data_IF_745462286326
#
_entry.id   IF_745462286326
#
_cell.length_a   1.000
_cell.length_b   1.000
_cell.length_c   1.000
_cell.angle_alpha   90.00
_cell.angle_beta   90.00
_cell.angle_gamma   90.00
#
_symmetry.space_group_name_H-M   'P 1'
#
loop_
_entity.id
_entity.type
_entity.pdbx_description
1 polymer ?
#
# COMPACT_ATOMS: atom_id res chain seq x y z
N UNK A 1 -16.39 3.04 15.03
CA UNK A 1 -15.60 2.35 15.57
C UNK A 1 -16.07 0.82 15.39
N UNK A 2 -15.44 -0.22 14.83
CA UNK A 2 -15.56 -1.16 14.11
C UNK A 2 -15.83 -1.94 15.38
N UNK A 3 -17.44 -2.50 15.77
CA UNK A 3 -18.09 -3.47 16.71
C UNK A 3 -17.19 -4.41 17.07
N UNK A 4 -16.12 -5.51 16.29
CA UNK A 4 -15.15 -6.22 16.59
C UNK A 4 -13.87 -5.69 16.98
N UNK A 5 -14.02 -4.54 16.64
CA UNK A 5 -12.59 -3.86 16.97
C UNK A 5 -12.85 -3.39 18.93
N UNK A 6 -13.82 -2.83 19.12
CA UNK A 6 -14.22 -2.59 20.51
C UNK A 6 -14.01 -3.94 21.42
N UNK A 7 -15.01 -4.75 21.18
CA UNK A 7 -14.87 -6.31 21.17
C UNK A 7 -13.11 -6.80 21.55
N UNK A 8 -12.48 -6.75 20.49
CA UNK A 8 -10.87 -7.15 20.69
C UNK A 8 -10.14 -6.20 21.87
N UNK A 9 -11.01 -4.99 21.89
CA UNK A 9 -9.63 -4.19 22.88
C UNK A 9 -10.49 -4.36 23.89
N UNK A 10 -11.31 -5.09 24.34
CA UNK A 10 -11.67 -5.28 25.58
C UNK A 10 -11.58 -6.58 26.16
N UNK A 11 -10.91 -7.19 25.47
CA UNK A 11 -10.40 -8.65 26.51
C UNK A 11 -9.36 -8.55 26.97
N UNK A 12 -9.77 -8.97 28.40
CA UNK A 12 -9.01 -9.53 29.41
C UNK A 12 -7.50 -9.89 29.35
N UNK A 13 -7.58 -10.69 28.40
CA UNK A 13 -5.64 -11.02 28.09
C UNK A 13 -6.01 -11.48 26.90
N UNK A 14 -4.64 -10.91 26.53
CA UNK A 14 -4.77 -11.40 24.81
C UNK A 14 -3.97 -12.48 24.42
N UNK A 15 -5.01 -13.16 23.12
CA UNK A 15 -4.15 -14.61 22.65
C UNK A 15 -2.56 -14.77 22.84
N UNK A 16 -1.96 -15.97 22.63
CA UNK A 16 -1.03 -15.75 22.10
C UNK A 16 -0.63 -15.44 21.34
N UNK A 17 -0.93 -15.73 20.10
CA UNK A 17 -0.79 -15.30 18.67
C UNK A 17 -1.93 -14.29 18.29
N UNK A 18 -1.89 -13.26 17.60
CA UNK A 18 -2.72 -12.36 16.68
C UNK A 18 -2.61 -12.58 15.61
N UNK A 19 -3.50 -11.47 14.74
CA UNK A 19 -3.64 -11.90 12.99
C UNK A 19 -2.96 -10.54 12.66
N UNK A 20 -2.81 -9.77 11.87
CA UNK A 20 -2.45 -8.91 11.32
C UNK A 20 -3.42 -7.83 11.26
N UNK A 21 -4.70 -7.85 11.60
CA UNK A 21 -5.93 -6.92 11.71
C UNK A 21 -5.99 -6.64 13.54
N UNK A 22 -5.72 -7.93 14.00
CA UNK A 22 -5.92 -7.31 15.58
C UNK A 22 -4.43 -6.61 15.97
N UNK A 23 -2.90 -7.05 15.42
CA UNK A 23 -2.33 -6.33 15.64
C UNK A 23 -2.29 -4.82 15.21
N UNK A 24 -2.67 -4.44 14.18
CA UNK A 24 -3.09 -3.47 13.95
C UNK A 24 -4.46 -2.64 14.67
N UNK A 25 -5.01 -2.68 15.25
CA UNK A 25 -6.07 -2.84 16.26
C UNK A 25 -5.75 -2.19 17.71
N UNK A 26 -4.57 -3.21 17.64
CA UNK A 26 -4.38 -2.88 19.49
C UNK A 26 -2.36 -1.84 19.42
N UNK A 27 -1.92 -1.49 18.04
CA UNK A 27 -1.29 -0.56 17.78
C UNK A 27 -2.04 0.75 16.98
N UNK A 28 -3.10 0.52 16.45
CA UNK A 28 -3.93 1.78 16.46
C UNK A 28 -3.79 2.42 14.79
N UNK A 29 -3.05 0.76 14.10
CA UNK A 29 -3.61 1.37 12.97
C UNK A 29 -4.17 0.64 12.02
N UNK A 30 -4.56 0.89 11.02
CA UNK A 30 -5.83 0.52 10.05
C UNK A 30 -4.72 -0.72 9.47
N UNK A 31 -5.52 -1.89 8.85
CA UNK A 31 -5.11 -3.19 9.00
C UNK A 31 -4.20 -3.64 7.62
N UNK A 32 -4.45 -2.14 6.50
CA UNK A 32 -3.47 -2.12 5.38
C UNK A 32 -1.92 -1.75 5.73
N UNK A 33 -1.93 -1.09 6.76
CA UNK A 33 -0.72 -0.24 7.92
C UNK A 33 0.13 -1.76 7.81
N UNK A 34 -0.54 -2.51 8.57
CA UNK A 34 0.89 -3.77 8.95
C UNK A 34 1.33 -4.42 7.91
N UNK A 35 0.81 -4.54 6.41
CA UNK A 35 1.68 -4.89 5.72
C UNK A 35 3.09 -4.28 5.05
N UNK A 36 2.90 -2.63 4.98
CA UNK A 36 3.87 -1.70 5.23
C UNK A 36 4.65 -1.86 6.40
N UNK A 37 4.67 -2.27 7.08
CA UNK A 37 5.14 -1.94 8.04
C UNK A 37 5.66 -3.41 8.60
N UNK A 38 5.52 -4.49 8.02
CA UNK A 38 6.32 -5.49 7.88
C UNK A 38 7.14 -6.31 6.97
N UNK A 39 6.83 -5.20 5.61
CA UNK A 39 7.73 -4.53 4.59
C UNK A 39 8.80 -3.57 5.16
N UNK A 40 8.79 -3.12 5.81
CA UNK A 40 9.62 -1.63 6.35
C UNK A 40 10.51 -2.82 7.61
N UNK A 41 10.52 -3.96 7.78
CA UNK A 41 11.13 -4.18 8.96
C UNK A 41 10.76 -4.18 10.43
N UNK A 42 9.55 -3.54 10.14
CA UNK A 42 9.24 -2.77 11.70
C UNK A 42 8.45 -3.74 12.55
N UNK A 43 7.85 -4.52 12.08
CA UNK A 43 7.08 -5.81 12.53
C UNK A 43 7.33 -7.13 11.72
N UNK A 44 7.70 -8.10 12.64
CA UNK A 44 8.30 -9.43 12.32
C UNK A 44 7.38 -10.08 12.78
N UNK A 45 6.30 -11.22 11.52
CA UNK A 45 5.29 -12.29 11.22
C UNK A 45 6.00 -13.23 12.17
N UNK A 46 5.83 -14.37 12.68
CA UNK A 46 5.46 -15.53 13.55
C UNK A 46 6.29 -16.36 12.07
N UNK A 47 7.33 -17.01 12.39
CA UNK A 47 7.76 -17.82 11.41
C UNK A 47 8.05 -17.14 9.79
N UNK A 48 8.26 -17.49 8.51
CA UNK A 48 7.84 -17.18 7.44
C UNK A 48 6.69 -17.63 6.38
N UNK A 49 5.90 -17.17 6.33
CA UNK A 49 4.54 -17.22 6.19
C UNK A 49 5.09 -17.45 4.66
N UNK A 50 4.46 -18.29 3.85
CA UNK A 50 4.25 -18.11 2.44
C UNK A 50 3.59 -17.16 1.38
N UNK A 51 4.31 -16.76 0.49
CA UNK A 51 3.05 -15.38 -0.18
C UNK A 51 2.06 -15.93 -0.44
N UNK A 52 0.71 -15.06 0.35
CA UNK A 52 -0.60 -14.80 0.28
C UNK A 52 -0.94 -15.71 1.34
N UNK A 53 0.51 -16.01 2.71
CA UNK A 53 -1.02 -16.86 3.76
C UNK A 53 -0.96 -15.88 4.87
N UNK A 54 -2.13 -15.94 6.12
CA UNK A 54 -2.00 -15.12 6.97
C UNK A 54 -0.94 -15.07 7.73
N UNK A 55 -0.76 -13.72 7.89
CA UNK A 55 0.64 -13.32 8.48
C UNK A 55 -0.28 -12.99 10.43
N UNK A 56 0.29 -13.97 10.77
CA UNK A 56 0.69 -14.31 12.60
C UNK A 56 1.61 -12.77 13.21
N UNK A 57 1.56 -12.87 14.44
CA UNK A 57 2.21 -11.98 15.20
C UNK A 57 2.42 -12.58 16.82
N UNK A 58 3.66 -12.35 17.71
CA UNK A 58 3.38 -12.65 19.12
C UNK A 58 2.65 -11.47 19.98
N UNK A 59 1.28 -11.46 20.35
CA UNK A 59 1.05 -10.50 20.71
C UNK A 59 1.82 -9.64 22.00
N UNK A 60 2.57 -10.77 22.72
CA UNK A 60 3.75 -10.18 23.66
C UNK A 60 4.71 -9.04 22.52
N UNK A 61 5.22 -9.44 21.79
CA UNK A 61 5.97 -8.54 20.84
C UNK A 61 5.33 -6.91 20.53
N UNK A 62 3.69 -6.97 20.19
CA UNK A 62 2.81 -6.15 19.86
C UNK A 62 2.80 -5.24 21.10
N UNK A 63 2.37 -5.99 22.27
CA UNK A 63 2.74 -4.88 23.42
C UNK A 63 3.67 -4.09 23.84
N UNK A 64 4.69 -5.04 23.64
CA UNK A 64 5.75 -4.07 23.69
C UNK A 64 6.35 -2.85 22.96
N UNK A 65 5.94 -2.94 21.76
CA UNK A 65 5.78 -1.62 20.41
C UNK A 65 4.82 -0.76 20.88
N UNK A 66 3.83 -1.35 21.19
CA UNK A 66 3.09 0.05 22.12
C UNK A 66 3.65 0.64 23.09
N UNK A 67 4.39 0.50 23.65
CA UNK A 67 4.91 1.29 24.55
C UNK A 67 6.59 1.93 23.83
N UNK A 68 6.82 1.82 22.78
CA UNK A 68 8.23 2.43 22.15
C UNK A 68 7.23 3.87 21.22
N UNK A 69 7.31 4.90 21.84
CA UNK A 69 7.34 6.20 21.38
C UNK A 69 8.24 6.54 19.75
N UNK A 70 9.58 6.02 19.63
CA UNK A 70 10.82 6.01 18.50
C UNK A 70 10.23 5.30 17.80
N UNK A 71 9.55 3.78 18.22
CA UNK A 71 9.12 2.85 17.40
C UNK A 71 7.81 3.60 16.32
N UNK A 72 6.80 4.62 17.43
CA UNK A 72 5.76 4.78 16.75
C UNK A 72 5.81 6.07 15.57
N UNK A 73 7.33 6.53 15.99
CA UNK A 73 7.49 7.75 15.00
C UNK A 73 8.28 6.76 13.62
N UNK A 74 8.74 5.95 13.68
CA UNK A 74 9.64 5.77 12.87
C UNK A 74 8.32 4.47 11.70
N UNK A 75 7.24 3.75 12.04
CA UNK A 75 6.16 3.53 11.94
C UNK A 75 5.12 4.59 11.02
N UNK A 76 5.11 5.71 11.58
CA UNK A 76 4.51 6.79 11.21
C UNK A 76 5.28 7.29 9.51
N UNK A 77 6.38 7.50 9.58
CA UNK A 77 7.18 7.68 8.91
C UNK A 77 7.06 6.95 7.50
N UNK A 78 7.18 5.57 8.08
CA UNK A 78 7.16 4.52 6.98
C UNK A 78 6.07 4.62 6.13
N UNK A 79 4.84 4.16 6.78
CA UNK A 79 3.56 4.90 6.14
C UNK A 79 3.53 6.02 5.14
N UNK A 80 3.98 7.25 5.99
CA UNK A 80 3.88 8.31 4.86
C UNK A 80 4.76 8.08 3.60
N UNK A 81 5.90 7.64 4.07
CA UNK A 81 6.76 6.99 2.83
C UNK A 81 6.48 6.59 1.23
N UNK A 82 5.72 5.04 2.23
CA UNK A 82 5.11 4.23 0.90
C UNK A 82 4.10 5.17 0.58
N UNK A 83 2.81 6.01 0.70
CA UNK A 83 1.97 7.11 0.47
C UNK A 83 2.74 7.98 -0.92
N UNK A 84 3.95 8.25 -0.22
CA UNK A 84 4.97 9.17 -1.23
C UNK A 84 5.26 8.71 -2.62
N UNK A 85 5.53 7.46 -1.98
CA UNK A 85 6.12 6.45 -3.55
C UNK A 85 5.17 6.04 -4.48
N UNK A 86 4.14 5.83 -3.49
CA UNK A 86 2.80 5.53 -4.76
C UNK A 86 2.09 6.57 -5.23
N UNK A 87 2.30 7.91 -4.54
CA UNK A 87 1.82 9.33 -5.24
C UNK A 87 2.64 9.60 -6.54
N UNK A 88 3.98 9.13 -6.12
CA UNK A 88 5.23 9.87 -7.31
C UNK A 88 5.12 8.62 -8.59
N UNK A 89 5.02 7.56 -8.65
CA UNK A 89 4.48 6.60 -9.39
C UNK A 89 3.11 6.58 -10.10
N UNK A 90 2.08 7.31 -9.39
CA UNK A 90 1.13 7.63 -10.61
C UNK A 90 1.42 8.78 -11.14
N UNK A 91 2.41 9.62 -10.70
CA UNK A 91 1.96 11.17 -11.57
C UNK A 91 3.24 10.44 -12.42
N UNK A 92 4.55 9.88 -12.49
CA UNK A 92 5.33 9.63 -13.05
C UNK A 92 4.41 8.65 -14.21
N UNK A 93 3.67 7.75 -14.24
CA UNK A 93 2.42 6.91 -15.12
C UNK A 93 1.46 8.19 -15.38
N UNK A 94 1.20 9.16 -15.18
CA UNK A 94 0.32 9.56 -16.12
C UNK A 94 1.09 10.60 -17.08
N UNK A 95 1.98 11.10 -16.66
CA UNK A 95 3.21 12.07 -17.72
C UNK A 95 3.55 10.97 -18.70
N UNK A 96 3.91 9.65 -18.81
CA UNK A 96 3.96 9.08 -19.81
C UNK A 96 2.98 8.70 -20.68
N UNK A 97 1.56 8.43 -20.22
CA UNK A 97 0.54 8.42 -20.95
C UNK A 97 -0.06 9.41 -21.48
N UNK A 98 -0.27 10.72 -21.13
CA UNK A 98 0.54 12.30 -21.95
C UNK A 98 1.07 12.12 -23.17
N UNK A 99 2.08 12.09 -23.08
CA UNK A 99 3.27 11.81 -24.09
C UNK A 99 2.78 11.18 -25.42
N UNK A 100 2.00 10.22 -25.48
CA UNK A 100 1.78 9.09 -26.38
C UNK A 100 0.86 9.38 -27.53
N UNK A 101 0.06 10.95 -26.77
CA UNK A 101 -0.95 11.48 -27.84
C UNK A 101 -0.92 12.18 -28.49
N UNK A 102 0.71 12.82 -29.18
CA UNK A 102 0.31 13.59 -30.15
C UNK A 102 1.64 13.25 -31.22
N UNK A 103 1.51 12.49 -31.89
CA UNK A 103 1.76 12.02 -33.21
C UNK A 103 0.92 11.52 -34.23
N UNK A 104 0.03 11.92 -34.88
CA UNK A 104 0.16 11.50 -36.08
C UNK A 104 -0.81 13.03 -36.96
N UNK A 105 0.03 13.97 -37.54
CA UNK A 105 -0.32 14.34 -38.75
C UNK A 105 0.15 13.85 -39.54
N UNK A 106 -0.77 13.56 -39.78
CA UNK A 106 -0.79 12.41 -41.72
C UNK A 106 -0.27 13.34 -42.32
N UNK A 107 1.00 13.30 -43.26
CA UNK A 107 1.41 12.85 -44.19
C UNK A 107 1.57 12.19 -45.23
N UNK A 108 0.59 12.79 -46.48
CA UNK A 108 1.40 11.70 -47.51
C UNK A 108 0.38 12.20 -49.06
N UNK A 109 0.69 12.89 -49.73
CA UNK A 109 0.49 12.97 -51.39
C UNK A 109 -0.07 11.90 -51.80
N UNK A 110 -1.00 12.84 -53.27
CA UNK A 110 -1.43 12.30 -54.15
C UNK A 110 -2.33 13.01 -54.72
N UNK A 111 -1.00 13.11 -55.95
CA UNK A 111 -1.47 13.85 -57.40
C UNK A 111 -2.19 12.74 -58.35
N UNK A 112 -3.35 13.39 -59.23
CA UNK A 112 -3.86 12.39 -60.62
C UNK A 112 -4.47 13.52 -61.22
N UNK A 113 -4.07 14.15 -62.22
CA UNK A 113 -4.18 14.64 -63.32
C UNK A 113 -5.46 13.52 -63.97
N UNK A 114 -6.45 14.23 -64.65
CA UNK A 114 -7.23 13.91 -65.66
C UNK A 114 -8.59 14.36 -66.43
N UNK A 115 -8.25 14.49 -67.91
CA UNK A 115 -9.61 15.88 -68.38
C UNK A 115 -10.47 15.08 -68.46
N UNK A 116 -11.39 16.24 -68.86
CA UNK A 116 -12.72 15.93 -69.70
C UNK A 116 -13.60 17.24 -69.99
N UNK A 117 -13.59 17.01 -70.83
CA UNK A 117 -14.18 18.52 -71.89
C UNK A 117 -15.96 18.03 -71.44
N UNK A 118 -16.94 18.96 -71.74
CA UNK A 118 -18.15 19.66 -72.41
C UNK A 118 -18.49 20.47 -72.11
#
# INVERSE_FOLDING_TARGET
MNPERKEFLNLLSLPGRINATEAAWRLGFEPDHVSILVSAGLLKPLGNPPAGAMKFFLAADIEQKKADAKWFTKASEAIRLKWKDKNERAAKSRTLKGSVSTTNGNATNGNNSRDRHS
#
